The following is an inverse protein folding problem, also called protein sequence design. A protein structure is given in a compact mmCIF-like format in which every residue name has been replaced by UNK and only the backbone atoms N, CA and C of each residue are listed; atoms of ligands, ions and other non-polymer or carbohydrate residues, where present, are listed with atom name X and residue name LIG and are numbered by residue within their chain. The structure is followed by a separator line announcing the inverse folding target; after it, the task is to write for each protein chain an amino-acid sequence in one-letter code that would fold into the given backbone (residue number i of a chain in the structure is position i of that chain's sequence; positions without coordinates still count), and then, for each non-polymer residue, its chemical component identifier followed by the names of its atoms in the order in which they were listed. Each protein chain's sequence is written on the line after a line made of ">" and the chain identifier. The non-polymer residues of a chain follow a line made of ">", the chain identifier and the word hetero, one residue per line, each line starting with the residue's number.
data_IF_215346527167
#
_entry.id   IF_215346527167
#
_cell.length_a   1.000
_cell.length_b   1.000
_cell.length_c   1.000
_cell.angle_alpha   90.00
_cell.angle_beta   90.00
_cell.angle_gamma   90.00
#
_symmetry.space_group_name_H-M   'P 1'
#
loop_
_entity.id
_entity.type
_entity.pdbx_description
1 polymer ?
#
# COMPACT_ATOMS: atom_id res chain seq x y z
N UNK A 1 -5.85 -26.54 15.09
CA UNK A 1 -5.53 -25.55 15.88
C UNK A 1 -4.11 -24.66 14.90
N UNK A 2 -4.33 -23.83 15.29
CA UNK A 2 -3.19 -22.70 15.20
C UNK A 2 -3.04 -22.19 13.88
N UNK A 3 -3.82 -22.25 12.74
CA UNK A 3 -3.16 -21.46 11.02
C UNK A 3 -3.89 -20.22 10.72
N UNK A 4 -5.21 -19.62 11.10
CA UNK A 4 -5.55 -18.60 11.21
C UNK A 4 -5.23 -17.37 11.26
N UNK A 5 -3.69 -17.26 12.58
CA UNK A 5 -3.41 -15.83 12.87
C UNK A 5 -2.54 -15.31 12.22
N UNK A 6 -1.82 -15.84 11.40
CA UNK A 6 -0.39 -15.45 10.86
C UNK A 6 -0.66 -14.09 9.86
N UNK A 7 -1.68 -13.30 9.14
CA UNK A 7 -1.48 -12.28 7.91
C UNK A 7 -1.50 -11.44 8.32
N UNK A 8 -2.03 -11.29 9.78
CA UNK A 8 -2.48 -9.79 10.67
C UNK A 8 -1.37 -9.45 11.02
N UNK A 9 -0.46 -10.36 11.64
CA UNK A 9 0.61 -10.26 12.67
C UNK A 9 1.72 -9.94 11.74
N UNK A 10 1.92 -10.60 10.67
CA UNK A 10 3.13 -10.26 9.73
C UNK A 10 3.21 -8.87 8.78
N UNK A 11 4.83 -8.35 9.74
CA UNK A 11 4.78 -6.97 9.54
C UNK A 11 5.64 -7.23 7.79
N UNK A 12 5.73 -5.13 7.05
CA UNK A 12 5.99 -5.47 5.98
C UNK A 12 7.55 -6.09 5.99
N UNK A 13 8.85 -5.54 7.30
CA UNK A 13 9.74 -5.61 6.74
C UNK A 13 10.14 -7.59 6.71
N UNK A 14 9.23 -8.63 6.84
CA UNK A 14 9.05 -9.47 6.72
C UNK A 14 9.58 -10.11 5.26
N UNK A 15 9.04 -9.07 4.55
CA UNK A 15 8.37 -9.41 3.60
C UNK A 15 9.93 -8.73 2.39
N UNK A 16 10.81 -8.26 2.66
CA UNK A 16 12.11 -7.45 2.42
C UNK A 16 13.69 -8.71 2.27
N UNK A 17 13.12 -8.73 1.00
CA UNK A 17 14.40 -10.16 0.58
C UNK A 17 15.68 -9.51 0.56
N UNK A 18 15.86 -8.39 -0.14
CA UNK A 18 16.82 -7.38 -0.82
C UNK A 18 17.15 -6.49 -0.06
N UNK A 19 18.41 -5.64 0.08
CA UNK A 19 18.45 -4.43 0.37
C UNK A 19 18.24 -3.11 -1.10
N UNK A 20 17.39 -2.30 -0.29
CA UNK A 20 17.04 -1.05 -1.42
C UNK A 20 18.11 -0.67 -2.16
N UNK A 21 17.42 -1.10 -3.67
CA UNK A 21 18.31 -0.77 -4.45
C UNK A 21 17.76 0.80 -5.19
N UNK A 22 19.21 2.07 -5.40
CA UNK A 22 18.44 3.22 -5.47
C UNK A 22 19.50 3.52 -6.32
N UNK A 23 19.01 5.11 -7.23
CA UNK A 23 19.42 5.53 -8.01
C UNK A 23 19.69 6.96 -7.43
N UNK A 24 20.39 8.23 -8.16
CA UNK A 24 19.69 9.91 -7.83
C UNK A 24 19.12 9.87 -9.27
N UNK A 25 18.61 11.56 -8.79
CA UNK A 25 17.78 12.11 -9.98
C UNK A 25 18.15 12.04 -10.77
N UNK A 26 19.31 12.39 -11.47
CA UNK A 26 20.05 12.89 -12.64
C UNK A 26 20.47 11.55 -13.07
N UNK A 27 20.73 10.56 -12.59
CA UNK A 27 21.12 9.22 -13.18
C UNK A 27 20.33 8.58 -14.72
N UNK A 28 21.13 8.48 -15.69
CA UNK A 28 20.70 8.27 -16.76
C UNK A 28 20.00 6.99 -16.98
N UNK A 29 19.15 6.59 -17.40
CA UNK A 29 18.00 5.76 -17.82
C UNK A 29 18.62 4.36 -17.95
N UNK A 30 19.31 4.19 -18.94
CA UNK A 30 20.68 3.46 -19.26
C UNK A 30 21.17 2.62 -18.02
N UNK A 31 21.95 3.64 -17.07
CA UNK A 31 22.40 3.26 -15.58
C UNK A 31 21.75 3.10 -14.95
N UNK A 32 20.12 3.29 -14.84
CA UNK A 32 19.64 3.07 -13.61
C UNK A 32 18.64 1.11 -14.44
N UNK A 33 18.11 1.47 -15.49
CA UNK A 33 18.53 -0.25 -15.84
C UNK A 33 19.30 -1.26 -15.58
N UNK A 34 20.52 -0.57 -16.02
CA UNK A 34 22.01 -1.54 -15.48
C UNK A 34 21.66 -2.17 -14.20
N UNK A 35 21.90 -0.78 -13.20
CA UNK A 35 21.36 -1.42 -11.83
C UNK A 35 20.56 -2.34 -11.62
N UNK A 36 18.79 -2.33 -12.49
CA UNK A 36 18.03 -3.49 -12.07
C UNK A 36 18.31 -4.17 -12.40
N UNK A 37 19.05 -4.51 -14.19
CA UNK A 37 19.64 -5.78 -14.23
C UNK A 37 20.58 -6.44 -13.52
N UNK A 38 21.45 -5.75 -13.03
CA UNK A 38 22.75 -6.56 -11.98
C UNK A 38 22.40 -6.77 -10.62
N UNK A 39 20.76 -6.01 -9.99
CA UNK A 39 20.12 -6.50 -8.82
C UNK A 39 19.63 -7.67 -8.78
N UNK A 40 18.98 -8.30 -10.26
CA UNK A 40 17.87 -8.75 -10.48
C UNK A 40 16.59 -8.01 -9.90
N UNK A 41 16.28 -6.66 -10.08
CA UNK A 41 15.13 -6.34 -9.66
C UNK A 41 14.24 -5.39 -10.52
N UNK A 42 12.89 -5.49 -10.82
CA UNK A 42 11.64 -4.73 -11.61
C UNK A 42 12.08 -3.19 -11.13
N UNK A 43 11.83 -2.79 -10.50
CA UNK A 43 12.51 -1.52 -10.03
C UNK A 43 13.51 -0.75 -9.07
N UNK A 44 13.80 -0.02 -9.57
CA UNK A 44 14.74 1.38 -8.76
C UNK A 44 13.90 2.55 -8.12
N UNK A 45 15.16 2.78 -6.76
CA UNK A 45 14.63 3.93 -6.24
C UNK A 45 14.90 5.46 -6.47
N UNK A 46 14.42 6.07 -6.65
CA UNK A 46 15.12 7.43 -6.97
C UNK A 46 15.25 8.27 -5.63
N UNK A 47 16.39 8.31 -5.14
CA UNK A 47 16.66 9.02 -4.09
C UNK A 47 16.91 10.58 -4.31
N UNK A 48 16.60 11.58 -3.37
CA UNK A 48 17.68 12.94 -3.20
C UNK A 48 17.79 13.40 -1.79
N UNK A 49 19.15 14.19 -1.52
CA UNK A 49 19.13 14.07 -0.13
C UNK A 49 18.74 12.81 0.83
N UNK A 50 19.20 11.48 0.34
CA UNK A 50 19.00 10.47 1.52
C UNK A 50 17.53 10.18 1.15
N UNK A 51 16.42 10.51 0.59
CA UNK A 51 15.06 10.60 0.96
C UNK A 51 14.35 10.15 -0.60
N UNK A 52 13.68 9.07 -0.31
CA UNK A 52 12.97 8.53 -1.17
C UNK A 52 12.12 9.53 -2.44
N UNK A 53 12.33 9.84 -3.59
CA UNK A 53 11.65 10.88 -4.28
C UNK A 53 10.55 10.60 -5.13
N UNK A 54 10.88 9.23 -5.72
CA UNK A 54 10.38 8.48 -6.91
C UNK A 54 10.98 6.76 -6.96
N UNK A 55 10.20 6.22 -7.74
CA UNK A 55 10.84 5.10 -7.84
C UNK A 55 10.49 4.65 -9.65
N UNK A 56 11.55 4.34 -10.15
CA UNK A 56 11.24 4.11 -11.74
C UNK A 56 11.46 2.48 -11.72
N UNK A 57 10.09 2.09 -12.50
CA UNK A 57 9.99 0.71 -13.08
C UNK A 57 10.19 0.07 -14.52
N UNK A 58 9.94 -1.53 -14.35
CA UNK A 58 9.71 -1.92 -15.78
C UNK A 58 8.57 -1.38 -17.34
N UNK A 59 7.91 -0.72 -16.31
CA UNK A 59 6.47 -0.12 -16.44
C UNK A 59 6.67 1.07 -17.41
N UNK A 60 7.93 1.75 -16.63
CA UNK A 60 7.95 3.08 -17.15
C UNK A 60 8.79 3.22 -18.34
N UNK A 61 9.39 2.14 -18.35
CA UNK A 61 10.57 1.86 -20.15
C UNK A 61 9.55 2.47 -21.33
N UNK A 62 7.99 1.70 -21.30
CA UNK A 62 7.67 2.07 -22.57
C UNK A 62 7.28 3.46 -22.72
N UNK A 63 7.31 3.99 -21.97
CA UNK A 63 7.12 6.09 -21.76
C UNK A 63 8.83 6.59 -22.26
N UNK A 64 9.51 5.63 -21.70
CA UNK A 64 11.36 6.21 -22.24
C UNK A 64 11.79 5.58 -23.52
N UNK A 65 10.70 4.60 -23.92
CA UNK A 65 11.12 4.11 -25.62
C UNK A 65 10.25 4.77 -26.68
N UNK A 66 8.96 5.40 -26.10
CA UNK A 66 8.35 6.27 -26.89
C UNK A 66 8.51 8.20 -27.01
N UNK A 67 9.26 8.43 -25.94
CA UNK A 67 9.16 10.19 -25.56
C UNK A 67 10.95 9.94 -24.80
N UNK A 68 11.68 9.37 -24.84
CA UNK A 68 12.23 9.66 -23.87
C UNK A 68 13.79 8.98 -25.17
N UNK A 69 15.00 9.75 -24.51
CA UNK A 69 16.26 8.89 -24.37
C UNK A 69 16.89 7.73 -23.34
N UNK A 70 17.59 6.86 -23.75
CA UNK A 70 18.59 6.06 -22.89
C UNK A 70 19.11 6.95 -21.72
N UNK A 71 19.64 8.07 -22.28
CA UNK A 71 20.64 9.05 -21.65
C UNK A 71 19.70 10.15 -20.86
N UNK A 72 18.37 10.27 -20.75
CA UNK A 72 17.41 11.02 -20.36
C UNK A 72 17.64 10.82 -18.69
N UNK A 73 17.94 11.92 -17.74
CA UNK A 73 17.52 11.40 -16.68
C UNK A 73 16.23 10.82 -15.85
N UNK A 74 16.54 9.79 -15.04
CA UNK A 74 15.56 9.28 -14.82
C UNK A 74 14.54 9.83 -14.02
N UNK A 75 14.16 11.13 -13.25
CA UNK A 75 13.37 12.41 -12.61
C UNK A 75 12.36 12.61 -13.87
N UNK A 76 12.37 12.01 -15.05
CA UNK A 76 11.81 12.63 -16.19
C UNK A 76 10.56 11.49 -16.52
N UNK A 77 11.08 10.60 -15.98
CA UNK A 77 10.44 9.15 -16.50
C UNK A 77 9.73 8.07 -15.07
N UNK A 78 10.40 8.58 -13.96
CA UNK A 78 9.94 8.17 -12.61
C UNK A 78 8.05 8.38 -12.23
N UNK A 79 8.06 7.40 -11.54
CA UNK A 79 6.37 8.12 -10.85
C UNK A 79 7.39 8.83 -9.51
N UNK A 80 6.53 10.00 -9.08
CA UNK A 80 6.55 11.26 -8.02
C UNK A 80 5.21 11.53 -7.95
N UNK A 81 4.90 11.72 -6.68
CA UNK A 81 5.48 11.41 -5.65
C UNK A 81 5.67 9.90 -5.11
N UNK A 82 6.16 9.43 -4.69
CA UNK A 82 6.83 8.06 -3.87
C UNK A 82 5.62 7.62 -3.02
N UNK A 83 5.25 6.37 -3.13
CA UNK A 83 4.12 5.84 -2.12
C UNK A 83 4.86 4.76 -1.33
N UNK A 84 4.81 5.40 -0.48
CA UNK A 84 5.76 4.39 1.04
C UNK A 84 5.01 4.04 1.96
N UNK A 85 5.14 3.26 2.94
CA UNK A 85 4.80 2.39 3.96
C UNK A 85 5.60 2.15 4.98
N UNK A 86 5.59 2.13 6.42
CA UNK A 86 6.48 2.13 6.91
C UNK A 86 6.81 0.36 7.36
N UNK A 87 8.11 0.01 7.83
CA UNK A 87 8.25 -1.40 8.12
C UNK A 87 7.63 -2.07 8.57
N UNK A 88 7.30 -1.60 9.89
CA UNK A 88 5.95 -2.00 11.02
C UNK A 88 4.75 -2.40 10.69
N UNK A 89 4.53 -1.58 9.35
CA UNK A 89 2.86 -2.08 8.97
C UNK A 89 3.24 -3.41 8.66
N UNK A 90 1.17 -3.66 8.65
CA UNK A 90 1.00 -4.77 8.87
C UNK A 90 0.59 -5.23 6.88
N UNK A 91 0.72 -6.33 6.74
CA UNK A 91 0.65 -6.89 5.33
C UNK A 91 -0.67 -6.47 4.85
N UNK A 92 -2.10 -6.33 5.78
CA UNK A 92 -2.94 -5.84 4.65
C UNK A 92 -2.99 -4.26 5.17
N UNK A 93 -2.05 -3.43 5.97
CA UNK A 93 -2.39 -2.02 5.39
C UNK A 93 -1.18 -1.87 3.94
N UNK A 94 -0.01 -2.58 3.81
CA UNK A 94 0.61 -2.56 2.37
C UNK A 94 -0.25 -3.02 1.48
N UNK A 95 -1.07 -4.22 1.36
CA UNK A 95 -2.03 -4.71 0.59
C UNK A 95 -3.30 -3.16 -0.09
N UNK A 96 -3.94 -2.90 0.93
CA UNK A 96 -4.74 -1.83 1.04
C UNK A 96 -4.19 -0.85 0.29
N UNK A 97 -2.96 -0.20 0.65
CA UNK A 97 -2.29 1.05 -0.22
C UNK A 97 -2.38 0.46 -1.89
N UNK A 98 -1.78 -0.66 -2.11
CA UNK A 98 -0.99 -1.10 -3.16
C UNK A 98 -2.47 -1.11 -3.83
N UNK A 99 -3.79 -1.65 -3.46
CA UNK A 99 -4.66 -1.56 -4.15
C UNK A 99 -6.45 -0.40 -4.25
N UNK A 100 -5.42 0.22 -3.27
CA UNK A 100 -6.31 2.08 -3.65
C UNK A 100 -5.59 2.89 -4.02
N UNK A 101 -4.55 2.17 -4.73
CA UNK A 101 -3.13 3.51 -5.20
C UNK A 101 -3.13 3.11 -7.01
N UNK A 102 -3.60 1.50 -7.22
CA UNK A 102 -3.41 1.13 -7.65
C UNK A 102 -1.56 0.54 -8.90
N UNK A 103 -0.79 0.51 -7.64
CA UNK A 103 0.63 0.65 -8.03
C UNK A 103 1.06 -0.78 -7.46
N UNK A 104 2.03 -1.25 -8.31
CA UNK A 104 2.58 -2.44 -7.91
C UNK A 104 3.74 -2.91 -7.09
N UNK A 105 4.16 -1.66 -6.71
CA UNK A 105 5.37 -1.80 -6.20
C UNK A 105 5.48 -0.23 -5.22
N UNK A 106 5.89 -1.16 -4.25
CA UNK A 106 5.60 0.00 -2.63
C UNK A 106 6.47 -0.04 -2.09
N UNK A 107 7.36 1.43 -2.16
CA UNK A 107 8.60 1.66 -1.17
C UNK A 107 8.52 1.15 0.20
N UNK A 108 9.61 0.65 1.24
CA UNK A 108 9.33 0.74 2.49
C UNK A 108 10.40 1.78 3.15
N UNK A 109 9.58 2.53 3.29
CA UNK A 109 10.39 3.53 4.35
C UNK A 109 10.06 4.36 5.51
N UNK A 110 10.92 4.35 6.62
CA UNK A 110 10.58 4.98 7.60
C UNK A 110 11.69 6.32 8.55
N UNK A 111 11.05 7.14 9.04
CA UNK A 111 12.12 7.71 9.75
C UNK A 111 13.64 7.20 9.91
N UNK A 112 13.98 6.24 9.76
CA UNK A 112 15.45 5.26 9.91
C UNK A 112 16.06 5.08 8.77
N UNK A 113 15.03 5.51 7.62
CA UNK A 113 15.52 5.45 6.16
C UNK A 113 14.34 4.55 5.11
N UNK A 114 15.56 4.08 4.04
CA UNK A 114 14.86 3.22 3.28
C UNK A 114 15.24 1.55 3.20
N UNK A 115 14.13 0.81 3.25
CA UNK A 115 14.04 -0.69 3.51
C UNK A 115 14.18 -1.37 2.53
N UNK A 116 13.54 -1.09 1.42
CA UNK A 116 13.43 -2.00 0.20
C UNK A 116 12.23 -1.18 -0.42
N UNK A 117 12.11 -2.61 -1.23
CA UNK A 117 10.69 -2.02 -2.21
C UNK A 117 9.26 -3.89 -2.00
N UNK A 118 8.43 -3.34 -1.23
CA UNK A 118 7.26 -4.80 -1.49
C UNK A 118 6.36 -4.41 -3.13
N UNK A 119 6.56 -5.87 -3.46
CA UNK A 119 5.64 -6.13 -4.58
C UNK A 119 4.11 -6.48 -4.21
N UNK A 120 2.84 -6.33 -5.49
CA UNK A 120 1.72 -6.71 -5.26
C UNK A 120 2.09 -8.46 -4.50
N UNK A 121 3.15 -9.01 -5.60
CA UNK A 121 2.92 -10.47 -5.39
C UNK A 121 3.36 -10.60 -4.03
N UNK A 122 4.46 -10.08 -3.54
CA UNK A 122 5.02 -10.45 -2.24
C UNK A 122 3.74 -9.88 -1.30
N UNK A 123 2.92 -9.25 -1.29
CA UNK A 123 1.72 -8.74 -0.24
C UNK A 123 1.56 -10.10 -0.28
N UNK A 124 0.59 -10.67 -1.75
CA UNK A 124 -0.88 -11.48 -1.69
C UNK A 124 0.03 -13.16 -1.57
N UNK A 125 1.49 -13.54 -1.51
CA UNK A 125 2.17 -14.33 -1.21
C UNK A 125 2.17 -14.94 0.18
N UNK A 126 1.63 -13.82 0.97
CA UNK A 126 1.32 -14.22 2.91
C UNK A 126 0.28 -14.04 2.61
N UNK A 127 -0.67 -13.53 2.06
CA UNK A 127 -1.98 -13.53 2.43
C UNK A 127 -2.50 -15.57 1.83
N UNK A 128 -3.01 -15.54 2.61
CA UNK A 128 -4.01 -17.10 2.73
C UNK A 128 -5.36 -16.72 1.75
N UNK A 129 -4.98 -17.48 0.23
CA UNK A 129 -6.57 -17.12 -0.46
C UNK A 129 -7.61 -17.23 0.26
N UNK A 130 -7.42 -18.34 1.27
CA UNK A 130 -8.91 -18.69 1.87
C UNK A 130 -9.03 -17.36 3.14
N UNK A 131 -8.49 -16.48 3.43
CA UNK A 131 -8.55 -15.69 4.38
C UNK A 131 -10.00 -14.67 4.26
N UNK A 132 -11.30 -15.00 5.74
CA UNK A 132 -12.55 -14.12 5.10
C UNK A 132 -12.36 -12.88 4.86
N UNK A 133 -11.36 -11.93 5.39
CA UNK A 133 -10.51 -10.31 5.54
C UNK A 133 -10.45 -10.44 4.37
N UNK A 134 -9.18 -10.83 3.68
CA UNK A 134 -9.28 -11.00 2.82
C UNK A 134 -9.77 -10.45 1.00
N UNK A 135 -10.90 -11.49 1.32
CA UNK A 135 -12.03 -11.07 0.42
C UNK A 135 -13.37 -10.70 0.96
N UNK A 136 -13.22 -9.93 1.62
CA UNK A 136 -14.03 -8.83 2.30
C UNK A 136 -13.32 -7.46 2.14
N UNK A 137 -12.00 -7.24 2.28
CA UNK A 137 -11.31 -5.73 1.66
C UNK A 137 -11.69 -6.12 0.27
N UNK A 138 -11.70 -7.06 -0.75
CA UNK A 138 -12.21 -7.25 -2.15
C UNK A 138 -13.40 -6.89 -2.17
N UNK A 139 -14.60 -7.16 -2.10
CA UNK A 139 -16.06 -6.84 -1.41
C UNK A 139 -15.74 -4.86 -1.06
N UNK A 140 -15.23 -4.52 -0.34
CA UNK A 140 -15.25 -2.83 -0.06
C UNK A 140 -14.63 -2.42 -1.49
N UNK A 141 -13.84 -2.83 -2.06
CA UNK A 141 -12.71 -1.97 -2.79
C UNK A 141 -13.97 -2.27 -4.90
N UNK A 142 -14.83 -3.31 -4.12
CA UNK A 142 -14.96 -3.90 -5.43
C UNK A 142 -17.02 -2.87 -5.53
N UNK A 143 -17.33 -2.50 -4.60
CA UNK A 143 -18.20 -1.85 -4.24
C UNK A 143 -18.76 -0.97 -5.13
N UNK A 144 -19.79 -1.25 -5.67
CA UNK A 144 -20.22 0.11 -6.73
C UNK A 144 -21.39 0.92 -6.08
N UNK A 145 -21.64 0.98 -5.35
CA UNK A 145 -22.87 1.44 -4.77
C UNK A 145 -23.07 1.33 -3.08
N UNK A 146 -23.82 2.14 -2.45
CA UNK A 146 -23.76 2.63 -0.82
C UNK A 146 -24.69 1.30 -0.28
N UNK A 147 -25.40 0.39 -1.01
CA UNK A 147 -25.50 -1.12 -0.47
C UNK A 147 -24.86 -1.74 -0.07
N UNK A 148 -23.86 -2.33 -1.50
CA UNK A 148 -23.18 -2.86 -1.64
C UNK A 148 -21.56 -2.67 -0.30
N UNK A 149 -21.30 -1.26 -0.27
CA UNK A 149 -20.29 -1.09 0.38
C UNK A 149 -21.02 -1.10 2.31
N UNK A 150 -22.36 -1.02 2.28
CA UNK A 150 -22.89 -1.17 3.58
C UNK A 150 -22.67 -2.86 4.00
N UNK A 151 -23.26 -3.60 3.19
CA UNK A 151 -23.14 -5.29 3.44
C UNK A 151 -21.64 -5.81 3.68
N UNK A 152 -21.01 -5.03 2.67
CA UNK A 152 -19.40 -5.36 3.13
C UNK A 152 -18.90 -5.11 4.22
N UNK A 153 -19.27 -3.87 4.67
CA UNK A 153 -19.22 -3.12 6.05
C UNK A 153 -18.94 -3.54 6.90
N UNK A 154 -20.27 -4.52 7.29
CA UNK A 154 -21.32 -5.18 8.16
C UNK A 154 -20.80 -6.72 7.83
N UNK A 155 -20.25 -7.48 7.28
CA UNK A 155 -19.26 -8.65 6.97
C UNK A 155 -18.48 -8.28 7.53
N UNK A 156 -17.82 -7.09 7.28
CA UNK A 156 -15.81 -6.95 8.25
C UNK A 156 -16.16 -6.77 9.37
N UNK A 157 -16.81 -5.97 10.12
CA UNK A 157 -17.51 -5.60 11.44
C UNK A 157 -17.54 -6.92 12.09
N UNK A 158 -18.74 -8.34 11.38
CA UNK A 158 -18.48 -9.59 12.32
C UNK A 158 -17.13 -10.62 12.44
N UNK A 159 -16.76 -10.32 11.25
CA UNK A 159 -15.34 -11.47 10.80
C UNK A 159 -13.99 -10.66 11.90
N UNK A 160 -14.52 -9.21 12.67
CA UNK A 160 -13.55 -8.93 12.94
C UNK A 160 -14.09 -9.16 14.62
N UNK A 161 -14.77 -9.05 14.99
CA UNK A 161 -15.74 -9.42 16.05
C UNK A 161 -15.14 -10.58 16.11
N UNK A 162 -15.55 -11.72 15.32
CA UNK A 162 -15.37 -13.38 15.59
C UNK A 162 -14.03 -13.64 16.16
N UNK A 163 -13.08 -12.58 15.24
CA UNK A 163 -11.76 -12.95 15.49
C UNK A 163 -10.95 -12.17 16.54
N UNK A 164 -12.07 -11.41 17.27
CA UNK A 164 -11.35 -10.68 18.98
C UNK A 164 -11.69 -11.38 19.35
N UNK A 165 -12.69 -12.09 19.45
CA UNK A 165 -13.15 -13.18 20.47
C UNK A 165 -12.40 -14.56 20.86
N UNK A 166 -11.29 -14.43 19.81
CA UNK A 166 -9.98 -15.37 19.71
C UNK A 166 -9.31 -15.13 20.04
N UNK A 167 -8.84 -13.96 20.88
CA UNK A 167 -7.73 -13.70 21.36
C UNK A 167 -6.69 -12.79 19.92
N UNK A 168 -6.80 -12.79 19.48
CA UNK A 168 -5.62 -11.98 18.64
C UNK A 168 -5.59 -10.63 19.30
N UNK A 169 -4.33 -10.41 18.48
CA UNK A 169 -3.55 -8.97 19.31
C UNK A 169 -4.29 -7.84 19.17
N UNK A 170 -4.38 -7.24 20.23
CA UNK A 170 -5.82 -5.87 19.80
C UNK A 170 -5.49 -4.95 19.13
N UNK A 171 -3.87 -4.75 18.67
CA UNK A 171 -3.34 -3.25 18.57
C UNK A 171 -3.42 -3.72 16.69
N UNK A 172 -2.97 -4.94 16.70
CA UNK A 172 -3.21 -5.36 14.80
C UNK A 172 -4.67 -5.48 14.36
N UNK A 173 -5.74 -5.88 15.18
CA UNK A 173 -7.05 -5.77 15.01
C UNK A 173 -7.41 -4.45 14.35
N UNK A 174 -6.81 -3.36 15.85
CA UNK A 174 -7.38 -2.14 15.62
C UNK A 174 -6.89 -1.08 14.25
N UNK A 175 -5.45 -1.66 13.83
CA UNK A 175 -5.29 -0.73 12.55
C UNK A 175 -5.56 -1.21 11.54
N UNK A 176 -6.30 -3.03 11.68
CA UNK A 176 -7.13 -3.25 10.24
C UNK A 176 -8.05 -2.69 10.36
N UNK A 177 -9.28 -2.50 10.95
CA UNK A 177 -10.17 -1.87 11.24
C UNK A 177 -10.16 -1.00 10.96
N UNK A 178 -9.27 0.20 11.10
CA UNK A 178 -8.84 1.47 10.76
C UNK A 178 -8.80 1.79 9.46
N UNK A 179 -8.25 1.06 8.92
CA UNK A 179 -7.44 0.56 7.50
C UNK A 179 -9.13 0.34 6.47
N UNK A 180 -9.74 -0.59 6.74
CA UNK A 180 -11.18 -0.41 6.16
C UNK A 180 -12.14 0.83 6.88
N UNK A 181 -12.04 1.44 7.84
CA UNK A 181 -12.57 2.50 7.63
C UNK A 181 -12.55 3.65 6.98
N UNK A 182 -11.52 3.82 6.42
CA UNK A 182 -10.20 4.72 5.91
C UNK A 182 -10.90 4.75 4.21
N UNK A 183 -10.73 3.25 3.65
CA UNK A 183 -11.17 2.79 2.56
C UNK A 183 -13.13 3.24 2.35
N UNK A 184 -13.43 2.55 3.20
CA UNK A 184 -15.07 3.07 3.03
C UNK A 184 -15.00 4.25 3.10
N UNK A 185 -14.68 5.26 3.92
CA UNK A 185 -14.99 6.85 3.41
C UNK A 185 -14.18 7.31 2.73
N UNK A 186 -12.81 7.03 1.78
CA UNK A 186 -12.74 7.33 0.62
C UNK A 186 -13.68 7.07 -0.32
N UNK A 187 -14.73 6.14 -0.39
CA UNK A 187 -15.34 5.44 -1.38
C UNK A 187 -16.71 6.36 -1.23
N UNK A 188 -17.06 6.75 -0.01
CA UNK A 188 -18.19 7.67 0.32
C UNK A 188 -18.13 8.57 -0.60
N UNK A 189 -16.37 9.28 0.20
CA UNK A 189 -16.35 10.86 -0.51
C UNK A 189 -16.45 10.94 -1.84
N UNK A 190 -15.69 9.61 -2.62
CA UNK A 190 -15.56 9.78 -3.90
C UNK A 190 -17.10 9.75 -4.81
N UNK A 191 -17.49 9.03 -4.09
CA UNK A 191 -18.84 9.02 -4.80
C UNK A 191 -20.16 10.05 -4.91
N UNK A 192 -19.70 11.20 -3.41
CA UNK A 192 -20.60 12.08 -3.67
C UNK A 192 -20.10 13.20 -4.06
N UNK A 193 -18.85 13.50 -4.60
CA UNK A 193 -17.78 14.21 -4.57
C UNK A 193 -17.83 14.63 -6.01
N UNK A 194 -17.92 13.09 -6.43
CA UNK A 194 -17.73 13.26 -8.29
C UNK A 194 -16.01 13.34 -8.54
N UNK A 195 -15.93 12.90 -9.76
CA UNK A 195 -14.65 12.98 -10.37
C UNK A 195 -14.48 14.42 -10.66
N UNK A 196 -14.64 14.95 -10.47
CA UNK A 196 -15.02 16.41 -11.77
C UNK A 196 -14.72 17.75 -10.71
N UNK A 197 -14.90 17.53 -9.37
CA UNK A 197 -15.41 18.43 -9.10
C UNK A 197 -14.19 20.14 -8.33
N UNK A 198 -12.97 19.65 -8.45
CA UNK A 198 -11.89 21.04 -8.05
C UNK A 198 -11.97 20.55 -6.99
N UNK A 199 -11.88 20.06 -5.69
CA UNK A 199 -12.28 20.40 -4.43
C UNK A 199 -11.12 20.00 -3.88
N UNK A 200 -9.80 20.90 -4.14
CA UNK A 200 -9.13 20.59 -2.67
C UNK A 200 -9.25 20.63 -1.45
N UNK A 201 -9.62 19.06 -0.80
CA UNK A 201 -9.92 19.22 0.50
C UNK A 201 -8.83 18.36 1.00
N UNK A 202 -8.43 18.21 2.10
CA UNK A 202 -7.77 17.62 3.13
C UNK A 202 -8.52 17.10 4.32
N UNK A 203 -8.54 15.62 3.97
CA UNK A 203 -9.34 14.59 4.71
C UNK A 203 -8.26 14.42 6.33
N UNK A 204 -8.64 14.86 7.56
CA UNK A 204 -7.63 14.58 8.44
C UNK A 204 -8.35 13.88 9.54
N UNK A 205 -7.49 12.95 9.85
CA UNK A 205 -8.16 11.84 11.17
C UNK A 205 -7.39 11.86 12.44
N UNK A 206 -8.73 12.22 13.11
CA UNK A 206 -8.48 12.14 14.85
C UNK A 206 -8.88 11.27 15.62
N UNK A 207 -8.42 11.64 16.60
CA UNK A 207 -8.80 10.52 17.96
C UNK A 207 -8.24 9.40 17.51
N UNK A 208 -8.93 7.94 17.77
CA UNK A 208 -8.78 7.11 17.75
C UNK A 208 -8.28 6.51 16.60
N UNK A 209 -9.25 6.98 15.65
CA UNK A 209 -8.98 6.93 13.91
C UNK A 209 -7.75 7.31 13.68
N UNK A 210 -6.82 8.50 13.99
CA UNK A 210 -5.85 9.31 14.04
C UNK A 210 -4.77 8.30 14.30
N UNK A 211 -4.95 7.77 15.41
CA UNK A 211 -3.74 7.42 15.59
C UNK A 211 -3.64 5.60 15.83
N UNK A 212 -5.00 5.13 14.76
CA UNK A 212 -4.87 3.48 14.23
C UNK A 212 -5.18 2.50 15.31
N UNK A 213 -6.29 3.11 16.24
CA UNK A 213 -6.82 2.40 17.29
C UNK A 213 -7.88 2.24 17.68
N UNK A 214 -8.94 2.45 16.52
CA UNK A 214 -10.00 2.38 16.63
C UNK A 214 -10.48 0.90 16.85
N UNK A 215 -11.89 1.23 18.03
CA UNK A 215 -12.64 0.07 18.33
C UNK A 215 -13.79 -0.50 17.91
N UNK A 216 -14.65 -1.46 17.71
CA UNK A 216 -15.49 -1.94 16.89
C UNK A 216 -16.90 -0.95 17.22
N UNK A 217 -16.83 -0.36 18.48
CA UNK A 217 -18.04 0.27 18.82
C UNK A 217 -17.81 1.96 18.85
N UNK A 218 -18.04 2.31 17.82
CA UNK A 218 -18.87 3.82 17.78
C UNK A 218 -20.67 3.57 17.20
N UNK A 219 -20.91 3.98 18.28
CA UNK A 219 -22.28 4.79 18.44
C UNK A 219 -22.69 5.30 17.23
#
# INVERSE_FOLDING_TARGET
>A
ESVQDGAASVLVETLLSKAPVTCALDTPVREAVRIMDIHRVGSVIVVHEGKPVGILTNRDMRRVLLEGSRDSPVKEFMSSPVITVDRRASILEAYSTLLRTGIDHLVVADTDGIWGVVTSKDVLSQLEPSSSILSLYRKVLKATDLEELQSAFQAIRLAVSETALRGTHFYQLSRMITSVYDMVFVKVIQKHTGEDEGLDFLWVHVGSSGRKEQILTTD
#
